data_IF_462079907370
#
_entry.id   IF_462079907370
#
_cell.length_a   1.000
_cell.length_b   1.000
_cell.length_c   1.000
_cell.angle_alpha   90.00
_cell.angle_beta   90.00
_cell.angle_gamma   90.00
#
_symmetry.space_group_name_H-M   'P 1'
#
loop_
_entity.id
_entity.type
_entity.pdbx_description
1 polymer ?
#
# COMPACT_ATOMS: atom_id res chain seq x y z
N UNK A 1 19.79 -22.46 40.14
CA UNK A 1 19.12 -21.18 39.64
C UNK A 1 19.44 -21.00 38.13
N UNK A 2 18.79 -21.84 37.71
CA UNK A 2 18.95 -21.69 35.98
C UNK A 2 17.78 -22.44 35.20
N UNK A 3 16.99 -22.68 35.45
CA UNK A 3 15.16 -23.52 34.52
C UNK A 3 14.49 -22.39 34.07
N UNK A 4 14.20 -20.88 34.07
CA UNK A 4 13.67 -20.55 33.76
C UNK A 4 13.65 -19.48 32.26
N UNK A 5 15.49 -19.72 32.00
CA UNK A 5 15.73 -18.95 30.94
C UNK A 5 15.42 -19.47 29.05
N UNK A 6 14.80 -20.82 29.22
CA UNK A 6 14.65 -21.64 28.25
C UNK A 6 13.08 -21.14 27.39
N UNK A 7 12.20 -20.37 28.53
CA UNK A 7 10.41 -20.56 28.19
C UNK A 7 10.54 -19.16 27.52
N UNK A 8 11.53 -18.05 27.74
CA UNK A 8 11.08 -16.53 27.57
C UNK A 8 11.20 -16.96 25.94
N UNK A 9 12.38 -17.44 25.11
CA UNK A 9 12.99 -17.00 23.69
C UNK A 9 11.76 -17.97 22.85
N UNK A 10 10.91 -19.08 23.28
CA UNK A 10 9.64 -19.19 22.75
C UNK A 10 8.67 -18.53 22.09
N UNK A 11 8.29 -17.94 22.93
CA UNK A 11 7.59 -16.17 23.01
C UNK A 11 8.07 -15.24 21.62
N UNK A 12 8.76 -15.00 22.16
CA UNK A 12 9.47 -14.28 20.38
C UNK A 12 9.42 -14.31 18.98
N UNK A 13 9.55 -15.36 18.95
CA UNK A 13 9.10 -16.45 17.72
C UNK A 13 7.51 -15.98 17.16
N UNK A 14 6.78 -15.94 17.69
CA UNK A 14 5.58 -15.42 17.47
C UNK A 14 4.97 -14.22 17.23
N UNK A 15 5.25 -13.41 17.52
CA UNK A 15 5.40 -12.03 17.35
C UNK A 15 5.63 -11.63 15.69
N UNK A 16 6.15 -12.66 14.58
CA UNK A 16 6.66 -12.12 13.52
C UNK A 16 5.72 -12.03 12.13
N UNK A 17 4.77 -12.47 12.39
CA UNK A 17 3.33 -12.86 11.54
C UNK A 17 2.36 -11.76 11.12
N UNK A 18 2.71 -10.47 11.96
CA UNK A 18 1.97 -9.40 11.55
C UNK A 18 2.26 -8.89 10.31
N UNK A 19 1.97 -9.34 9.26
CA UNK A 19 1.99 -8.88 7.62
C UNK A 19 1.03 -7.70 7.70
N UNK A 20 1.28 -6.46 8.09
CA UNK A 20 0.38 -5.56 7.43
C UNK A 20 0.25 -5.30 6.26
N UNK A 21 -1.10 -5.72 5.59
CA UNK A 21 -1.37 -5.18 4.39
C UNK A 21 -1.22 -4.47 3.39
N UNK A 22 -0.44 -4.79 2.34
CA UNK A 22 0.06 -3.47 1.56
C UNK A 22 -1.27 -2.86 0.85
N UNK A 23 -1.03 -1.74 0.89
CA UNK A 23 -2.52 -0.85 0.48
C UNK A 23 -2.40 -0.91 -1.16
N UNK A 24 -3.66 -1.08 -1.77
CA UNK A 24 -3.99 -1.11 -3.49
C UNK A 24 -5.07 -0.33 -3.56
N UNK A 25 -5.03 -0.26 -5.12
CA UNK A 25 -6.06 0.39 -5.96
C UNK A 25 -7.17 -0.26 -6.01
N UNK A 26 -8.78 0.19 -5.61
CA UNK A 26 -9.98 -0.49 -5.80
C UNK A 26 -10.88 0.52 -6.65
N UNK A 27 -11.61 -0.36 -7.76
CA UNK A 27 -12.41 0.03 -8.39
C UNK A 27 -13.44 -1.11 -8.48
N UNK A 28 -14.59 -1.12 -8.05
CA UNK A 28 -15.42 -1.71 -8.53
C UNK A 28 -15.52 -2.11 -10.24
N UNK A 29 -15.60 -3.63 -10.86
CA UNK A 29 -15.56 -4.41 -12.29
C UNK A 29 -14.07 -3.70 -12.95
N UNK A 30 -13.06 -3.30 -12.32
CA UNK A 30 -11.49 -3.23 -12.11
C UNK A 30 -10.64 -4.18 -12.28
N UNK A 31 -10.04 -4.61 -13.03
CA UNK A 31 -8.94 -5.87 -12.59
C UNK A 31 -7.43 -4.77 -12.04
N UNK A 32 -7.04 -5.85 -11.76
CA UNK A 32 -5.31 -5.16 -11.21
C UNK A 32 -4.54 -4.60 -11.93
N UNK A 33 -4.86 -4.99 -13.33
CA UNK A 33 -4.33 -4.78 -14.48
C UNK A 33 -4.42 -2.92 -14.52
N UNK A 34 -5.85 -3.07 -14.79
CA UNK A 34 -6.83 -1.49 -15.21
C UNK A 34 -6.21 -0.64 -13.94
N UNK A 35 -6.09 -1.31 -12.53
CA UNK A 35 -5.76 -0.22 -11.84
C UNK A 35 -4.25 0.26 -12.11
N UNK A 36 -3.10 -0.55 -12.18
CA UNK A 36 -2.06 -0.54 -12.81
C UNK A 36 -1.79 0.27 -14.01
N UNK A 37 -2.44 0.45 -14.68
CA UNK A 37 -2.60 1.10 -16.39
C UNK A 37 -2.82 2.64 -15.78
N UNK A 38 -3.80 2.58 -14.95
CA UNK A 38 -4.61 3.86 -14.62
C UNK A 38 -3.61 4.68 -13.82
N UNK A 39 -3.12 4.14 -12.83
CA UNK A 39 -2.09 4.65 -12.34
C UNK A 39 -0.65 4.63 -12.79
N UNK A 40 -0.32 4.06 -13.72
CA UNK A 40 0.49 4.89 -14.48
C UNK A 40 0.45 6.07 -15.04
N UNK A 41 -0.62 5.88 -15.79
CA UNK A 41 -1.11 6.94 -16.09
C UNK A 41 -1.35 8.32 -15.24
N UNK A 42 -1.83 8.58 -14.26
CA UNK A 42 -1.85 9.20 -12.91
C UNK A 42 -0.29 10.06 -13.28
N UNK A 43 0.85 9.13 -12.82
CA UNK A 43 1.96 9.23 -12.53
C UNK A 43 3.01 10.31 -13.85
N UNK A 44 2.51 9.19 -15.05
CA UNK A 44 2.86 10.36 -16.08
C UNK A 44 2.31 11.26 -16.40
N UNK A 45 1.10 11.96 -16.19
CA UNK A 45 0.41 13.41 -16.41
C UNK A 45 1.33 14.38 -14.75
N UNK A 46 1.23 14.01 -13.92
CA UNK A 46 1.79 14.54 -12.75
C UNK A 46 3.64 15.20 -12.73
N UNK A 47 4.03 14.04 -13.73
CA UNK A 47 5.59 14.26 -14.31
C UNK A 47 5.33 15.39 -14.90
N UNK A 48 4.51 15.82 -16.12
CA UNK A 48 4.24 16.58 -17.21
C UNK A 48 4.28 17.41 -16.76
N UNK A 49 3.28 17.92 -15.84
CA UNK A 49 2.88 18.92 -14.89
C UNK A 49 3.88 19.48 -14.29
N UNK A 50 5.06 19.43 -14.17
CA UNK A 50 6.07 19.70 -13.01
C UNK A 50 5.72 19.91 -11.38
N UNK A 51 5.17 18.95 -11.31
CA UNK A 51 4.56 19.25 -9.66
C UNK A 51 5.53 19.29 -8.98
N UNK A 52 6.05 19.20 -7.92
CA UNK A 52 6.92 19.41 -6.83
C UNK A 52 6.86 18.14 -6.36
N UNK A 53 8.05 17.76 -6.25
CA UNK A 53 7.89 15.67 -5.63
C UNK A 53 7.30 15.93 -3.86
N UNK A 54 7.68 16.67 -3.66
CA UNK A 54 5.93 16.59 -2.03
C UNK A 54 5.05 16.22 -2.24
N UNK A 55 4.33 16.73 -3.69
CA UNK A 55 3.13 17.13 -3.61
C UNK A 55 2.80 15.58 -4.88
N UNK A 56 3.61 15.20 -5.62
CA UNK A 56 3.43 14.38 -6.63
C UNK A 56 2.41 12.97 -6.27
N UNK A 57 2.72 12.20 -4.80
CA UNK A 57 1.94 10.77 -4.77
C UNK A 57 0.79 11.85 -4.13
N UNK A 58 0.66 13.16 -3.46
CA UNK A 58 -0.42 13.30 -3.08
C UNK A 58 -1.56 13.76 -4.74
N UNK A 59 -1.24 14.27 -5.58
CA UNK A 59 -1.77 14.26 -6.94
C UNK A 59 -1.89 13.24 -7.86
N UNK A 60 -1.03 12.51 -7.44
CA UNK A 60 -1.64 10.56 -8.24
C UNK A 60 -2.43 10.44 -7.44
N UNK A 61 -2.73 10.57 -5.82
CA UNK A 61 -3.88 9.94 -5.01
C UNK A 61 -5.08 10.81 -5.80
N UNK A 62 -5.22 11.96 -6.11
CA UNK A 62 -6.01 12.81 -6.42
C UNK A 62 -6.51 12.00 -8.24
N UNK A 63 -5.98 12.03 -8.76
CA UNK A 63 -5.78 11.52 -10.23
C UNK A 63 -6.28 10.03 -9.98
N UNK A 64 -5.99 9.11 -9.35
CA UNK A 64 -6.65 7.33 -9.00
C UNK A 64 -8.19 7.87 -8.08
N UNK A 65 -8.42 8.88 -7.35
CA UNK A 65 -9.60 9.15 -6.97
C UNK A 65 -10.77 9.65 -7.75
N UNK A 66 -10.20 10.87 -8.51
CA UNK A 66 -11.15 11.03 -9.85
C UNK A 66 -11.29 10.03 -10.86
N UNK A 67 -10.49 9.10 -10.99
CA UNK A 67 -10.80 7.66 -11.37
C UNK A 67 -12.02 6.85 -11.20
N UNK A 68 -12.41 6.67 -10.14
CA UNK A 68 -13.20 6.23 -9.31
C UNK A 68 -12.00 5.08 -8.51
N UNK A 69 -11.41 5.39 -8.35
CA UNK A 69 -10.44 3.98 -7.43
C UNK A 69 -10.29 4.78 -6.25
N UNK A 70 -10.18 3.90 -5.05
CA UNK A 70 -10.35 4.12 -3.13
C UNK A 70 -8.76 3.19 -3.44
N UNK A 71 -8.17 3.64 -2.78
CA UNK A 71 -6.64 3.18 -1.64
C UNK A 71 -7.42 2.36 -0.54
N UNK A 72 -7.44 1.25 -0.52
CA UNK A 72 -7.94 0.03 0.61
C UNK A 72 -6.32 -0.55 1.20
N UNK A 73 -6.40 -0.81 2.24
CA UNK A 73 -5.77 -1.57 3.09
C UNK A 73 -6.03 -3.14 3.03
N UNK A 74 -5.61 -4.18 2.14
CA UNK A 74 -6.39 -5.19 2.52
C UNK A 74 -6.04 -5.78 3.75
N UNK A 75 -7.13 -5.25 4.61
CA UNK A 75 -7.03 -5.94 6.19
C UNK A 75 -7.23 -7.61 6.01
N UNK A 76 -5.93 -8.44 6.01
CA UNK A 76 -6.37 -9.58 5.86
C UNK A 76 -6.90 -10.53 7.27
#
# INVERSE_FOLDING_TARGET
>A
MTKFAGMLIAVAVLAGCASTAKPYWHKPNATADDAYTELSACRFQIGLNKIPEKEQELMVAHCMRGKGFRLLANDS
#
